data_IF_798020233737
#
_entry.id   IF_798020233737
#
_cell.length_a   1.000
_cell.length_b   1.000
_cell.length_c   1.000
_cell.angle_alpha   90.00
_cell.angle_beta   90.00
_cell.angle_gamma   90.00
#
_symmetry.space_group_name_H-M   'P 1'
#
loop_
_entity.id
_entity.type
_entity.pdbx_description
1 polymer ?
#
# COMPACT_ATOMS: atom_id res chain seq x y z
N UNK A 1 17.73 0.45 -12.73
CA UNK A 1 18.85 1.26 -12.61
C UNK A 1 20.02 1.20 -13.43
N UNK A 2 20.40 2.49 -14.13
CA UNK A 2 22.19 2.51 -14.12
C UNK A 2 22.83 2.18 -12.58
N UNK A 3 24.23 1.05 -12.71
CA UNK A 3 24.60 0.82 -11.24
C UNK A 3 25.22 1.98 -10.38
N UNK A 4 25.93 2.95 -11.61
CA UNK A 4 26.81 4.11 -11.12
C UNK A 4 26.03 5.67 -11.21
N UNK A 5 24.40 5.81 -11.57
CA UNK A 5 24.10 6.82 -11.54
C UNK A 5 22.36 6.69 -11.02
N UNK A 6 21.63 5.76 -11.45
CA UNK A 6 20.48 5.23 -10.40
C UNK A 6 20.81 3.66 -10.16
N UNK A 7 21.05 3.68 -8.75
CA UNK A 7 21.19 2.22 -8.52
C UNK A 7 20.69 1.65 -7.77
N UNK A 8 19.50 1.97 -7.55
CA UNK A 8 18.32 1.66 -6.44
C UNK A 8 17.48 0.95 -7.39
N UNK A 9 16.67 -0.31 -7.31
CA UNK A 9 16.05 -0.95 -8.00
C UNK A 9 14.73 -0.21 -7.40
N UNK A 10 13.62 -0.14 -8.23
CA UNK A 10 13.05 0.33 -7.61
C UNK A 10 11.04 -0.49 -7.84
N UNK A 11 10.63 -0.63 -6.58
CA UNK A 11 8.79 -1.47 -7.34
C UNK A 11 7.71 -0.50 -6.71
N UNK A 12 7.04 -0.36 -7.55
CA UNK A 12 5.60 0.37 -7.08
C UNK A 12 4.49 -1.07 -7.02
N UNK A 13 3.61 -0.85 -6.17
CA UNK A 13 2.27 -1.88 -5.94
C UNK A 13 0.62 -0.63 -5.96
N UNK A 14 0.31 -1.52 -6.07
CA UNK A 14 -1.28 -1.32 -5.71
C UNK A 14 -1.79 -2.16 -4.59
N UNK A 15 -2.76 -1.81 -3.99
CA UNK A 15 -3.72 -3.00 -3.07
C UNK A 15 -4.96 -2.35 -2.68
N UNK A 16 -5.87 -2.94 -2.95
CA UNK A 16 -7.17 -2.63 -2.99
C UNK A 16 -7.95 -3.86 -1.73
N UNK A 17 -8.83 -3.26 -0.68
CA UNK A 17 -9.44 -4.11 -0.19
C UNK A 17 -10.77 -3.18 0.33
N UNK A 18 -11.45 -4.43 1.26
CA UNK A 18 -12.29 -3.80 2.42
C UNK A 18 -12.59 -4.25 3.08
N UNK A 19 -13.53 -4.14 4.64
CA UNK A 19 -13.34 -4.51 6.19
C UNK A 19 -14.40 -3.88 6.35
N UNK A 20 -15.18 -4.29 7.67
CA UNK A 20 -16.06 -3.67 8.10
C UNK A 20 -15.67 -2.76 9.55
N UNK A 21 -15.66 -1.85 9.69
CA UNK A 21 -15.01 -0.70 11.03
C UNK A 21 -15.26 -1.55 12.59
N UNK A 22 -16.65 -2.11 12.03
CA UNK A 22 -17.25 -2.84 13.47
C UNK A 22 -15.99 -3.82 14.20
N UNK A 23 -15.85 -4.57 12.69
CA UNK A 23 -14.82 -5.81 13.24
C UNK A 23 -13.83 -5.32 14.30
N UNK A 24 -13.30 -3.86 14.05
CA UNK A 24 -12.38 -3.45 14.61
C UNK A 24 -12.73 -2.65 16.24
N UNK A 25 -14.16 -2.65 16.45
CA UNK A 25 -14.72 -1.84 17.84
C UNK A 25 -14.69 -0.62 17.41
N UNK A 26 -14.91 -0.25 16.11
CA UNK A 26 -15.72 1.34 15.80
C UNK A 26 -16.94 1.11 15.29
N UNK A 27 -17.99 1.15 16.33
CA UNK A 27 -19.08 0.94 16.30
C UNK A 27 -20.25 1.99 16.75
N UNK A 28 -19.33 3.37 16.62
CA UNK A 28 -20.09 4.03 16.98
C UNK A 28 -20.72 5.14 15.07
N UNK A 29 -22.07 5.68 15.69
CA UNK A 29 -22.48 6.00 14.27
C UNK A 29 -23.12 5.39 13.20
N UNK A 30 -22.82 3.58 13.33
CA UNK A 30 -22.87 2.83 12.65
C UNK A 30 -24.39 2.73 12.60
N UNK A 31 -25.11 2.73 11.36
CA UNK A 31 -27.27 2.62 11.21
C UNK A 31 -27.49 1.28 11.81
N UNK A 32 -28.72 1.57 12.13
CA UNK A 32 -29.44 0.46 13.06
C UNK A 32 -29.69 -0.48 12.52
N UNK A 33 -30.14 -1.62 12.39
CA UNK A 33 -31.17 -2.76 11.22
C UNK A 33 -31.94 -1.96 10.47
N UNK A 34 -31.94 -1.63 9.42
CA UNK A 34 -33.10 -1.20 8.67
C UNK A 34 -33.36 -0.08 8.40
N UNK A 35 -32.23 0.84 9.10
CA UNK A 35 -32.17 1.89 8.98
C UNK A 35 -31.17 2.44 8.31
N UNK A 36 -31.16 4.03 7.46
CA UNK A 36 -30.03 4.96 6.87
C UNK A 36 -29.23 5.31 7.61
N UNK A 37 -29.88 6.20 8.81
CA UNK A 37 -29.05 7.21 9.85
C UNK A 37 -27.93 6.51 10.44
N UNK A 38 -27.14 7.37 9.59
CA UNK A 38 -25.83 6.96 10.38
C UNK A 38 -24.44 6.92 9.15
N UNK A 39 -23.05 6.47 9.67
CA UNK A 39 -22.04 6.32 8.90
C UNK A 39 -21.88 5.18 8.25
N UNK A 40 -21.83 4.45 7.27
CA UNK A 40 -21.85 2.81 6.36
C UNK A 40 -20.37 2.35 7.60
N UNK A 41 -20.95 0.73 7.59
CA UNK A 41 -19.79 0.34 8.11
C UNK A 41 -18.55 -0.38 7.51
N UNK A 42 -19.01 -0.39 6.37
CA UNK A 42 -18.30 -0.78 5.21
C UNK A 42 -16.96 -0.07 4.93
N UNK A 43 -15.87 -0.43 4.82
CA UNK A 43 -14.85 1.09 4.28
C UNK A 43 -14.22 0.41 3.69
N UNK A 44 -13.74 1.43 2.10
CA UNK A 44 -13.31 0.63 1.15
C UNK A 44 -11.81 1.56 1.39
N UNK A 45 -10.74 0.80 1.13
CA UNK A 45 -9.20 1.32 1.49
C UNK A 45 -8.46 1.10 -0.15
N UNK A 46 -7.33 1.76 -0.41
CA UNK A 46 -6.21 1.92 -1.89
C UNK A 46 -5.46 2.39 -0.88
N UNK A 47 -3.90 1.53 -1.30
CA UNK A 47 -2.74 1.47 -0.58
C UNK A 47 -2.47 1.72 -2.12
N UNK A 48 -1.34 2.59 -2.41
CA UNK A 48 -0.76 3.15 -3.37
C UNK A 48 1.22 3.11 -2.46
N UNK A 49 1.96 2.45 -3.07
CA UNK A 49 3.26 3.00 -2.29
C UNK A 49 4.26 2.34 -3.37
N UNK A 50 5.78 2.86 -3.34
CA UNK A 50 6.92 2.38 -4.13
C UNK A 50 8.12 1.97 -2.36
N UNK A 51 7.99 0.99 -3.18
CA UNK A 51 9.75 0.76 -2.26
C UNK A 51 11.06 0.76 -3.24
N UNK A 52 11.95 1.58 -1.87
CA UNK A 52 13.40 1.31 -3.13
C UNK A 52 14.19 0.54 -2.46
N UNK A 53 14.68 -0.20 -3.40
CA UNK A 53 15.56 -1.59 -2.80
C UNK A 53 17.26 -0.57 -2.44
N UNK A 54 18.31 -1.95 -2.40
CA UNK A 54 19.35 -1.73 -2.30
C UNK A 54 19.89 -1.19 -3.39
N UNK A 55 21.12 -0.77 -3.50
CA UNK A 55 22.14 -0.34 -4.79
C UNK A 55 22.40 -1.75 -5.48
N UNK A 56 22.40 -1.74 -6.75
CA UNK A 56 22.66 -2.63 -7.63
C UNK A 56 23.93 -2.85 -7.68
N UNK A 57 24.38 -4.61 -7.66
CA UNK A 57 26.19 -4.32 -7.12
C UNK A 57 26.34 -4.56 -8.34
N UNK A 58 27.24 -3.42 -8.45
CA UNK A 58 28.80 -3.42 -9.60
C UNK A 58 29.41 -4.36 -9.58
N UNK A 59 28.97 -5.00 -10.92
CA UNK A 59 29.95 -5.69 -11.59
C UNK A 59 31.35 -5.66 -11.33
N UNK A 60 32.45 -6.38 -11.53
CA UNK A 60 34.13 -5.90 -11.62
C UNK A 60 34.05 -5.41 -12.64
N UNK A 61 34.49 -4.31 -13.09
CA UNK A 61 35.06 -3.51 -14.50
C UNK A 61 35.89 -4.59 -14.82
N UNK A 62 35.58 -5.05 -16.44
CA UNK A 62 36.12 -5.86 -17.23
C UNK A 62 37.89 -5.72 -17.53
N UNK A 63 38.49 -5.37 -16.69
CA UNK A 63 39.88 -5.42 -17.24
C UNK A 63 40.40 -5.63 -19.03
N UNK A 64 40.45 -4.67 -19.66
CA UNK A 64 40.89 -4.89 -20.57
C UNK A 64 42.22 -4.18 -21.32
#
# INVERSE_FOLDING_TARGET
GMPNMDPQARIGFSAHGSFKRSDFGITFGVPAPGTTMGVGDLIDFSIEAEFTGPPLAVAPEATH
#
